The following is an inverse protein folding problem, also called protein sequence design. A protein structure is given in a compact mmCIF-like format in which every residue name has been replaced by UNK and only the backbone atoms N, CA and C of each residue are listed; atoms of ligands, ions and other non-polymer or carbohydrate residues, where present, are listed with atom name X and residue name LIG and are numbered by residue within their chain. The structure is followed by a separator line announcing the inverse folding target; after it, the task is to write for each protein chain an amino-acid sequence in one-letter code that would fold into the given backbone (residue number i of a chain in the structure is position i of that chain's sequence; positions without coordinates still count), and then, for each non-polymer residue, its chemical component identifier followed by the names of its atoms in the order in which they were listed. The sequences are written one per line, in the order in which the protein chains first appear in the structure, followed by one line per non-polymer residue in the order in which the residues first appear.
data_IF_289625381624
#
_entry.id   IF_289625381624
#
_cell.length_a   1.000
_cell.length_b   1.000
_cell.length_c   1.000
_cell.angle_alpha   90.00
_cell.angle_beta   90.00
_cell.angle_gamma   90.00
#
_symmetry.space_group_name_H-M   'P 1'
#
loop_
_entity.id
_entity.type
_entity.pdbx_description
1 polymer ?
#
# COMPACT_ATOMS: atom_id res chain seq x y z
N UNK A 1 46.27 17.53 -1.31
CA UNK A 1 45.50 16.44 -1.04
C UNK A 1 44.26 16.86 -1.39
N UNK A 2 43.84 17.13 -2.26
CA UNK A 2 42.02 17.09 -1.96
C UNK A 2 41.22 15.94 -2.36
N UNK A 3 40.87 15.54 -0.93
CA UNK A 3 39.53 14.72 -0.66
C UNK A 3 38.23 15.39 -1.08
N UNK A 4 38.65 14.37 -2.34
CA UNK A 4 36.90 13.96 -3.47
C UNK A 4 35.73 12.87 -2.41
N UNK A 5 34.69 14.03 -1.70
CA UNK A 5 33.62 13.87 -1.15
C UNK A 5 32.62 13.10 -2.25
N UNK A 6 32.58 11.62 -3.13
CA UNK A 6 31.52 11.74 -4.21
C UNK A 6 30.57 11.35 -3.17
N UNK A 7 29.56 12.56 -3.22
CA UNK A 7 28.07 12.26 -2.25
C UNK A 7 27.06 11.45 -3.86
N UNK A 8 26.91 10.52 -3.76
CA UNK A 8 26.33 9.26 -4.90
C UNK A 8 25.13 9.82 -4.37
N UNK A 9 24.42 10.62 -4.78
CA UNK A 9 23.07 10.71 -4.83
C UNK A 9 22.14 9.85 -5.91
N UNK A 10 22.25 8.96 -5.74
CA UNK A 10 21.12 7.82 -6.10
C UNK A 10 19.43 8.55 -6.07
N UNK A 11 19.77 9.86 -6.70
CA UNK A 11 18.27 10.32 -7.56
C UNK A 11 17.47 8.99 -8.35
N UNK A 12 17.28 8.10 -7.74
CA UNK A 12 16.03 7.15 -8.57
C UNK A 12 15.11 7.75 -9.37
N UNK A 13 15.53 8.97 -10.34
CA UNK A 13 14.05 8.99 -10.80
C UNK A 13 13.13 8.23 -11.60
N UNK A 14 12.34 8.12 -10.92
CA UNK A 14 10.72 7.22 -11.92
C UNK A 14 10.54 8.15 -12.12
N UNK A 15 11.03 8.90 -13.54
CA UNK A 15 10.12 9.63 -14.32
C UNK A 15 9.47 8.70 -16.26
N UNK A 16 8.21 8.69 -15.38
CA UNK A 16 7.35 7.79 -16.86
C UNK A 16 8.15 6.30 -17.24
N UNK A 17 7.94 5.45 -16.23
CA UNK A 17 7.61 4.09 -16.80
C UNK A 17 6.30 4.14 -16.91
N UNK A 18 5.66 3.14 -17.76
CA UNK A 18 4.36 2.55 -18.31
C UNK A 18 4.73 1.49 -16.83
N UNK A 19 5.08 1.67 -15.87
CA UNK A 19 5.21 0.74 -14.62
C UNK A 19 5.37 -0.45 -15.18
N UNK A 20 6.82 -1.06 -15.28
CA UNK A 20 7.17 -2.25 -15.84
C UNK A 20 6.83 -3.30 -14.38
N UNK A 21 6.18 -4.19 -15.01
CA UNK A 21 5.57 -5.31 -14.10
C UNK A 21 6.36 -5.66 -12.75
N UNK A 22 7.03 -5.00 -11.98
CA UNK A 22 7.91 -6.21 -10.96
C UNK A 22 7.52 -7.13 -10.30
N UNK A 23 7.97 -8.30 -10.59
CA UNK A 23 8.15 -9.40 -9.84
C UNK A 23 8.27 -9.55 -8.48
N UNK A 24 7.12 -8.74 -7.19
CA UNK A 24 8.33 -9.11 -5.84
C UNK A 24 8.78 -10.21 -5.67
N UNK A 25 8.43 -11.47 -6.50
CA UNK A 25 9.44 -12.29 -5.64
C UNK A 25 11.05 -12.38 -5.87
N UNK A 26 11.39 -11.72 -6.99
CA UNK A 26 12.73 -11.60 -7.32
C UNK A 26 13.94 -10.55 -6.16
N UNK A 27 12.54 -9.66 -5.57
CA UNK A 27 13.55 -8.76 -4.60
C UNK A 27 13.80 -9.25 -2.72
N UNK A 28 14.57 -8.85 -2.57
CA UNK A 28 14.82 -9.25 -0.98
C UNK A 28 13.37 -9.02 -0.06
N UNK A 29 13.83 -9.48 1.28
CA UNK A 29 12.63 -9.60 2.20
C UNK A 29 12.32 -7.96 2.41
N UNK A 30 13.32 -7.13 2.42
CA UNK A 30 13.63 -6.00 2.61
C UNK A 30 13.17 -5.25 1.62
N UNK A 31 13.83 -5.17 0.80
CA UNK A 31 13.46 -4.40 -0.36
C UNK A 31 11.86 -4.12 -0.81
N UNK A 32 11.39 -5.91 -0.90
CA UNK A 32 10.16 -5.90 -0.97
C UNK A 32 9.19 -5.86 0.11
N UNK A 33 8.90 -5.52 1.47
CA UNK A 33 8.55 -4.57 2.13
C UNK A 33 8.40 -3.03 2.11
N UNK A 34 9.66 -2.59 1.37
CA UNK A 34 9.98 -1.07 1.22
C UNK A 34 8.78 -0.91 0.31
N UNK A 35 9.49 -1.85 -1.23
CA UNK A 35 8.57 -1.26 -2.33
C UNK A 35 6.97 -1.68 -1.88
N UNK A 36 6.50 -2.18 -1.32
CA UNK A 36 4.73 -2.35 -0.78
C UNK A 36 4.45 -1.62 0.07
N UNK A 37 4.78 -1.48 0.89
CA UNK A 37 4.69 0.03 2.19
C UNK A 37 4.72 1.60 0.54
N UNK A 38 5.46 1.62 -0.05
CA UNK A 38 5.46 2.63 -1.06
C UNK A 38 4.40 2.74 -1.67
N UNK A 39 4.12 1.32 -2.52
CA UNK A 39 3.16 1.56 -3.29
C UNK A 39 1.57 1.36 -2.96
N UNK A 40 1.45 0.81 -1.88
CA UNK A 40 -0.04 0.87 -0.78
C UNK A 40 0.21 1.95 -0.16
N UNK A 41 0.84 2.59 0.26
CA UNK A 41 0.78 4.57 0.57
C UNK A 41 0.59 5.25 -0.81
N UNK A 42 1.10 5.44 -1.72
CA UNK A 42 0.38 5.93 -3.09
C UNK A 42 -0.47 5.49 -3.04
N UNK A 43 -1.23 4.27 -3.04
CA UNK A 43 -2.30 3.83 -3.70
C UNK A 43 -3.57 4.54 -2.85
N UNK A 44 -3.01 4.31 -1.14
CA UNK A 44 -3.78 4.98 -0.25
C UNK A 44 -4.31 6.53 -0.71
N UNK A 45 -2.90 7.32 -0.47
CA UNK A 45 -3.38 8.41 -0.96
C UNK A 45 -3.71 9.20 -2.39
N UNK A 46 -3.82 8.35 -3.38
CA UNK A 46 -4.64 8.63 -4.91
C UNK A 46 -6.29 8.30 -4.10
N UNK A 47 -6.45 7.48 -3.43
CA UNK A 47 -8.00 7.07 -2.84
C UNK A 47 -8.29 8.44 -2.28
N UNK A 48 -7.65 8.25 -1.07
CA UNK A 48 -8.14 9.47 -0.13
C UNK A 48 -8.35 10.57 -0.74
N UNK A 49 -7.21 11.58 -1.45
CA UNK A 49 -7.40 12.88 -1.84
C UNK A 49 -8.63 12.44 -3.09
N UNK A 50 -8.61 11.78 -3.86
CA UNK A 50 -9.94 11.66 -4.92
C UNK A 50 -11.61 11.67 -3.93
N UNK A 51 -11.12 10.56 -3.19
CA UNK A 51 -12.76 10.30 -2.40
C UNK A 51 -12.86 11.72 -0.82
N UNK A 52 -11.65 12.49 -0.53
CA UNK A 52 -11.86 13.66 0.42
C UNK A 52 -12.25 14.75 -0.16
N UNK A 53 -11.42 14.61 -1.47
CA UNK A 53 -12.29 16.02 -2.26
C UNK A 53 -13.93 15.98 -3.13
N UNK A 54 -14.36 14.89 -3.49
CA UNK A 54 -15.66 14.65 -3.84
C UNK A 54 -16.55 15.08 -2.77
N UNK A 55 -16.39 14.73 -1.60
CA UNK A 55 -16.66 15.01 -0.49
C UNK A 55 -17.26 16.31 0.36
N UNK A 56 -16.01 17.02 0.68
CA UNK A 56 -15.47 18.15 1.30
C UNK A 56 -15.01 19.64 0.23
N UNK A 57 -14.84 19.21 -0.78
CA UNK A 57 -13.95 20.29 -1.97
C UNK A 57 -12.71 20.06 -2.36
N UNK A 58 -12.65 20.92 -3.08
CA UNK A 58 -10.81 20.81 -3.54
C UNK A 58 -9.76 22.10 -2.33
N UNK A 59 -10.70 22.00 -1.46
CA UNK A 59 -9.62 22.57 0.02
C UNK A 59 -9.67 21.09 1.23
N UNK A 60 -9.55 20.63 1.08
CA UNK A 60 -9.85 19.52 1.88
C UNK A 60 -8.52 18.82 2.17
N UNK A 61 -8.51 19.30 3.74
CA UNK A 61 -6.75 19.14 3.85
C UNK A 61 -6.81 17.37 3.92
N UNK A 62 -4.79 16.76 3.30
CA UNK A 62 -4.93 15.05 3.41
C UNK A 62 -4.99 14.97 4.20
N UNK A 63 -5.54 13.66 4.63
CA UNK A 63 -5.65 12.68 5.58
C UNK A 63 -4.59 12.60 6.16
N UNK A 64 -3.98 12.49 7.59
CA UNK A 64 -3.06 11.77 8.50
C UNK A 64 -3.18 10.60 8.61
N UNK A 65 -2.39 9.98 8.18
CA UNK A 65 -2.02 8.49 8.76
C UNK A 65 -0.47 7.86 8.73
N UNK A 66 -0.50 7.12 9.14
CA UNK A 66 1.03 5.95 8.62
C UNK A 66 1.18 4.55 8.31
N UNK A 67 2.12 3.69 8.22
CA UNK A 67 2.32 2.43 7.92
C UNK A 67 2.46 1.84 8.78
N UNK A 68 1.52 0.91 9.95
CA UNK A 68 1.78 0.37 11.08
C UNK A 68 3.17 -0.21 10.99
N UNK A 69 3.43 -0.26 11.68
CA UNK A 69 5.03 -0.86 12.25
C UNK A 69 4.93 -2.41 12.39
N UNK A 70 3.36 -2.90 12.57
CA UNK A 70 2.96 -4.72 12.79
C UNK A 70 2.03 -5.00 11.73
N UNK A 71 1.74 -4.07 10.74
CA UNK A 71 0.42 -4.40 9.62
C UNK A 71 1.06 -4.58 8.20
N UNK A 72 2.34 -4.99 8.25
CA UNK A 72 2.64 -5.79 6.77
C UNK A 72 3.21 -6.82 7.17
N UNK A 73 2.35 -8.02 5.94
CA UNK A 73 1.96 -9.25 6.02
C UNK A 73 2.66 -10.04 4.08
N UNK A 74 2.94 -10.82 4.41
CA UNK A 74 3.39 -11.76 3.15
C UNK A 74 2.00 -12.75 3.19
N UNK A 75 1.58 -13.20 2.12
CA UNK A 75 0.80 -14.21 1.69
C UNK A 75 0.86 -14.98 1.21
N UNK A 76 1.44 -16.38 0.99
CA UNK A 76 2.23 -17.20 -0.20
C UNK A 76 0.98 -17.90 -0.74
N UNK A 77 0.34 -17.84 -2.28
CA UNK A 77 -0.63 -18.79 -2.46
C UNK A 77 0.22 -19.80 -3.68
N UNK A 78 0.67 -20.79 -1.96
CA UNK A 78 1.50 -22.06 -2.61
C UNK A 78 0.48 -23.63 -2.88
N UNK A 79 -0.52 -23.49 -3.13
CA UNK A 79 -1.68 -24.37 -3.36
C UNK A 79 -2.75 -23.63 -4.44
N UNK A 80 -3.45 -24.53 -5.29
CA UNK A 80 -4.36 -24.49 -6.25
C UNK A 80 -5.70 -23.79 -5.23
N UNK A 81 -6.01 -24.73 -4.57
CA UNK A 81 -6.39 -23.97 -3.71
C UNK A 81 -6.68 -22.33 -2.96
N UNK A 82 -5.90 -21.67 -2.68
CA UNK A 82 -5.36 -20.48 -1.80
C UNK A 82 -5.72 -19.75 -3.84
N UNK A 83 -4.98 -19.90 -4.54
CA UNK A 83 -5.50 -19.66 -5.50
C UNK A 83 -6.72 -18.84 -6.24
N UNK A 84 -7.34 -20.28 -6.29
CA UNK A 84 -9.08 -20.37 -6.54
C UNK A 84 -9.58 -19.41 -5.36
N UNK A 85 -9.55 -19.40 -4.29
CA UNK A 85 -10.27 -18.74 -2.59
C UNK A 85 -9.83 -17.28 -3.00
N UNK A 86 -8.41 -16.71 -3.49
CA UNK A 86 -8.02 -15.48 -3.66
C UNK A 86 -8.84 -14.98 -5.04
N UNK A 87 -9.08 -15.92 -6.24
CA UNK A 87 -9.85 -15.09 -7.56
C UNK A 87 -11.07 -15.24 -7.19
N UNK A 88 -11.82 -16.29 -5.98
CA UNK A 88 -13.32 -15.88 -6.22
C UNK A 88 -13.51 -14.79 -5.01
N UNK A 89 -12.49 -14.52 -4.48
CA UNK A 89 -13.01 -12.91 -3.50
C UNK A 89 -12.39 -11.74 -4.52
N UNK A 90 -11.49 -11.86 -5.29
CA UNK A 90 -10.67 -10.66 -5.46
C UNK A 90 -10.78 -10.35 -7.17
N UNK A 91 -10.53 -11.25 -8.13
CA UNK A 91 -10.66 -11.98 -9.14
C UNK A 91 -11.30 -10.57 -10.06
N UNK A 92 -12.36 -10.21 -9.72
CA UNK A 92 -13.28 -9.25 -10.42
C UNK A 92 -12.61 -8.01 -10.43
N UNK A 93 -11.77 -7.74 -9.36
CA UNK A 93 -11.19 -6.24 -9.45
C UNK A 93 -9.89 -6.39 -10.16
N UNK A 94 -9.56 -7.37 -10.49
CA UNK A 94 -8.02 -8.20 -11.44
C UNK A 94 -8.72 -7.57 -12.77
N UNK A 95 -7.80 -6.51 -13.22
CA UNK A 95 -8.07 -6.23 -14.52
C UNK A 95 -6.80 -6.67 -15.70
N UNK A 96 -5.63 -6.70 -15.60
CA UNK A 96 -4.42 -6.41 -16.41
C UNK A 96 -3.01 -7.89 -15.64
N UNK A 97 -3.88 -8.71 -14.58
CA UNK A 97 -2.79 -9.44 -14.10
C UNK A 97 -3.56 -10.86 -14.16
N UNK A 98 -2.87 -11.92 -13.87
CA UNK A 98 -3.26 -13.47 -13.73
C UNK A 98 -2.88 -13.94 -12.82
N UNK A 99 -3.25 -14.34 -11.46
CA UNK A 99 -3.08 -14.70 -9.69
C UNK A 99 -2.54 -16.07 -10.27
N UNK A 100 -1.02 -16.59 -10.26
CA UNK A 100 -1.16 -17.94 -10.22
C UNK A 100 -0.36 -18.60 -9.25
N UNK A 101 -0.14 -19.86 -8.82
CA UNK A 101 0.77 -20.69 -7.77
C UNK A 101 1.86 -20.12 -7.17
N UNK A 102 2.36 -20.15 -6.33
CA UNK A 102 3.45 -19.28 -5.92
C UNK A 102 3.27 -17.70 -5.90
N UNK A 103 2.66 -17.37 -6.59
CA UNK A 103 2.87 -15.62 -6.09
C UNK A 103 2.15 -15.51 -4.52
N UNK A 104 2.86 -14.11 -4.40
CA UNK A 104 2.34 -13.64 -3.09
C UNK A 104 1.31 -12.50 -3.17
N UNK A 105 0.62 -12.38 -2.34
CA UNK A 105 -0.04 -10.91 -2.16
C UNK A 105 0.53 -10.17 -0.75
N UNK A 106 0.20 -9.04 -1.07
CA UNK A 106 1.14 -8.57 0.39
C UNK A 106 -0.47 -7.53 0.62
N UNK A 107 -0.10 -7.57 2.49
CA UNK A 107 -0.57 -6.39 2.58
C UNK A 107 -0.73 -5.51 3.72
N UNK A 108 -0.73 -4.27 3.83
CA UNK A 108 -0.24 -3.29 4.00
C UNK A 108 -1.67 -2.44 5.23
N UNK A 109 -0.93 -2.63 6.38
CA UNK A 109 -2.22 -1.60 7.12
C UNK A 109 -1.92 -0.39 7.65
N UNK A 110 -2.62 0.67 7.58
CA UNK A 110 -2.66 1.86 8.00
C UNK A 110 -3.12 2.10 9.56
N UNK A 111 -2.23 3.75 10.42
CA UNK A 111 -3.13 3.89 11.57
C UNK A 111 -2.59 5.18 11.59
N UNK A 112 -3.77 5.93 12.31
CA UNK A 112 -3.69 7.56 12.45
C UNK A 112 -2.48 7.95 12.98
N UNK A 113 -2.33 7.09 14.55
CA UNK A 113 -0.95 7.41 15.06
C UNK A 113 0.21 6.30 15.85
N UNK A 114 1.08 6.08 15.39
CA UNK A 114 2.11 5.26 15.22
C UNK A 114 2.34 5.17 17.61
N UNK A 115 1.87 5.34 18.23
CA UNK A 115 1.65 5.53 19.61
C UNK A 115 0.94 4.72 19.95
N UNK A 116 -0.06 4.50 19.25
CA UNK A 116 -1.34 3.68 19.92
C UNK A 116 -1.33 2.12 19.53
N UNK A 117 -0.69 1.14 20.50
CA UNK A 117 -0.05 -0.28 20.70
C UNK A 117 -1.46 -0.91 20.16
N UNK A 118 -2.49 -0.69 20.30
CA UNK A 118 -3.86 -0.94 20.21
C UNK A 118 -4.61 -0.11 18.98
N UNK A 119 -3.98 0.87 18.49
CA UNK A 119 -5.09 1.87 17.82
C UNK A 119 -5.48 1.21 16.54
N UNK A 120 -6.84 1.85 16.05
CA UNK A 120 -7.58 1.36 15.40
C UNK A 120 -7.01 1.18 13.56
N UNK A 121 -6.86 0.30 13.20
CA UNK A 121 -6.45 0.12 11.47
C UNK A 121 -7.80 0.77 10.64
N UNK A 122 -7.42 1.93 10.26
CA UNK A 122 -8.38 2.96 9.39
C UNK A 122 -8.16 2.06 7.99
N UNK A 123 -7.00 1.64 7.33
CA UNK A 123 -7.21 1.15 5.83
C UNK A 123 -5.85 -0.05 5.95
N UNK A 124 -6.57 -0.78 5.14
CA UNK A 124 -5.62 -1.75 4.68
C UNK A 124 -5.47 -2.08 3.24
N UNK A 125 -4.43 -1.78 2.75
CA UNK A 125 -4.22 -2.23 1.15
C UNK A 125 -3.86 -3.30 0.78
N UNK A 126 -3.97 -3.85 0.12
CA UNK A 126 -3.50 -5.33 -0.74
C UNK A 126 -2.91 -5.02 -1.73
N UNK A 127 -1.72 -5.55 -2.22
CA UNK A 127 -0.67 -4.87 -2.98
C UNK A 127 -0.13 -6.83 -3.95
N UNK A 128 -0.47 -6.85 -5.42
CA UNK A 128 -0.46 -7.87 -5.87
C UNK A 128 0.89 -8.49 -6.18
N UNK A 129 1.67 -9.35 -6.38
CA UNK A 129 2.82 -9.75 -7.00
C UNK A 129 3.47 -8.70 -7.93
N UNK A 130 2.77 -8.78 -9.08
CA UNK A 130 3.20 -7.33 -10.01
C UNK A 130 3.25 -6.21 -9.26
N UNK A 131 3.37 -5.96 -8.03
CA UNK A 131 3.49 -4.57 -7.55
C UNK A 131 2.79 -3.68 -7.65
N UNK A 132 1.30 -3.78 -8.09
CA UNK A 132 -0.18 -2.98 -8.47
C UNK A 132 -1.18 -3.37 -7.09
N UNK A 133 -1.42 -2.29 -6.22
CA UNK A 133 -2.55 -2.17 -5.56
C UNK A 133 -3.61 -2.40 -5.88
N UNK A 134 -4.41 -3.23 -5.28
CA UNK A 134 -5.40 -4.35 -5.58
C UNK A 134 -6.45 -3.87 -5.31
N UNK A 135 -6.64 -3.61 -3.74
CA UNK A 135 -7.88 -3.01 -3.29
C UNK A 135 -7.74 -2.29 -2.09
N UNK A 136 -8.24 -1.51 -1.48
CA UNK A 136 -8.42 -0.41 -0.36
C UNK A 136 -9.50 -0.74 1.12
N UNK A 137 -9.03 -1.65 1.51
CA UNK A 137 -10.08 -1.86 2.33
C UNK A 137 -10.28 -0.70 3.87
N UNK A 138 -11.66 -0.21 4.35
CA UNK A 138 -11.41 0.87 4.94
C UNK A 138 -11.77 -0.39 6.54
N UNK A 139 -10.77 -0.53 7.42
CA UNK A 139 -10.71 -1.41 8.50
C UNK A 139 -11.41 -0.71 9.50
N UNK A 140 -12.69 -1.51 10.11
CA UNK A 140 -13.42 -1.12 10.91
C UNK A 140 -13.28 -1.46 12.36
N UNK A 141 -12.38 -1.25 12.70
CA UNK A 141 -11.67 -1.94 14.18
C UNK A 141 -11.91 -0.87 15.13
N UNK A 142 -12.64 0.25 14.99
CA UNK A 142 -13.03 1.26 15.91
C UNK A 142 -13.99 2.09 15.20
N UNK A 143 -15.30 2.11 15.71
CA UNK A 143 -16.43 3.26 15.65
C UNK A 143 -16.19 4.57 14.83
N UNK A 144 -16.61 4.63 13.54
CA UNK A 144 -17.18 5.62 13.22
C UNK A 144 -16.80 6.96 13.87
N UNK A 145 -15.72 7.47 13.81
CA UNK A 145 -14.72 8.77 14.08
C UNK A 145 -14.83 9.36 12.95
N UNK A 146 -15.17 9.53 12.07
CA UNK A 146 -14.70 11.29 10.90
C UNK A 146 -13.81 11.95 11.93
N UNK A 147 -12.68 11.46 11.48
CA UNK A 147 -11.27 12.80 11.79
C UNK A 147 -11.71 13.90 10.85
N UNK A 148 -13.13 14.44 11.59
CA UNK A 148 -13.06 16.04 11.71
C UNK A 148 -12.49 16.79 12.97
N UNK A 149 -11.40 17.19 12.95
CA UNK A 149 -10.98 18.50 13.76
C UNK A 149 -9.74 18.98 13.46
N UNK A 150 -9.78 19.70 12.16
CA UNK A 150 -8.95 20.86 12.46
C UNK A 150 -9.86 22.18 12.23
N UNK A 151 -10.84 22.25 13.37
CA UNK A 151 -11.39 23.74 13.77
C UNK A 151 -10.53 24.44 14.19
N UNK A 152 -10.24 25.66 13.26
CA UNK A 152 -9.83 27.30 13.61
C UNK A 152 -8.25 27.69 14.70
#
# INVERSE_FOLDING_TARGET
MKKTLLFLFLFISFGTLHAQEIDLRNLSPEQRKDYVIQEATRALDVFLYKFLKGLYGPNTPPPTYSPYRYGYGEFKLDTEEKVANFNDFYGHLINDYTVMKNDYYYNVSFIPNQNEWWGPVLYKVTVLNNGKALNIFVEDRGWLRVIYNATE
#
